data_IF_379335136296
#
_entry.id   IF_379335136296
#
_cell.length_a   1.000
_cell.length_b   1.000
_cell.length_c   1.000
_cell.angle_alpha   90.00
_cell.angle_beta   90.00
_cell.angle_gamma   90.00
#
_symmetry.space_group_name_H-M   'P 1'
#
loop_
_entity.id
_entity.type
_entity.pdbx_description
1 polymer ?
#
# COMPACT_ATOMS: atom_id res chain seq x y z
N UNK A 1 14.51 -16.60 46.04
CA UNK A 1 14.98 -17.54 45.65
C UNK A 1 14.83 -17.87 44.16
N UNK A 2 15.79 -18.70 43.48
CA UNK A 2 15.46 -18.79 42.22
C UNK A 2 14.30 -20.34 42.07
N UNK A 3 13.57 -20.40 41.26
CA UNK A 3 12.15 -20.99 41.17
C UNK A 3 13.21 -22.65 40.50
N UNK A 4 12.55 -23.75 41.20
CA UNK A 4 13.03 -24.93 41.10
C UNK A 4 12.55 -25.24 39.25
N UNK A 5 13.46 -26.28 38.67
CA UNK A 5 13.63 -26.00 37.75
C UNK A 5 12.82 -26.70 36.51
N UNK A 6 11.31 -27.06 36.95
CA UNK A 6 10.42 -27.35 36.76
C UNK A 6 8.97 -27.28 36.49
N UNK A 7 9.25 -25.83 37.44
CA UNK A 7 7.98 -25.10 37.70
C UNK A 7 8.23 -23.74 36.64
N UNK A 8 6.74 -23.99 35.59
CA UNK A 8 6.62 -22.57 35.10
C UNK A 8 6.14 -21.49 35.35
N UNK A 9 6.63 -20.14 35.45
CA UNK A 9 6.43 -19.06 35.33
C UNK A 9 5.23 -18.11 35.07
N UNK A 10 4.64 -17.65 35.91
CA UNK A 10 3.58 -17.23 34.57
C UNK A 10 3.42 -16.99 33.61
N UNK A 11 4.70 -16.24 32.96
CA UNK A 11 4.43 -16.06 31.60
C UNK A 11 4.78 -17.45 30.87
N UNK A 12 5.51 -18.03 31.49
CA UNK A 12 5.84 -19.72 30.68
C UNK A 12 4.49 -20.19 30.62
N UNK A 13 3.35 -20.36 31.98
CA UNK A 13 2.21 -21.10 32.27
C UNK A 13 1.31 -20.05 31.18
N UNK A 14 1.45 -19.08 30.41
CA UNK A 14 0.47 -18.31 29.53
C UNK A 14 0.91 -18.79 28.43
N UNK A 15 2.18 -18.48 28.09
CA UNK A 15 2.96 -19.84 26.57
C UNK A 15 2.50 -20.80 26.42
N UNK A 16 2.40 -21.71 27.31
CA UNK A 16 2.36 -23.52 27.09
C UNK A 16 1.40 -23.32 26.74
N UNK A 17 0.16 -22.47 27.51
CA UNK A 17 -1.30 -22.65 26.95
C UNK A 17 -1.75 -22.82 25.73
N UNK A 18 -1.29 -21.62 24.71
CA UNK A 18 -1.03 -21.17 23.66
C UNK A 18 -0.27 -22.18 22.59
N UNK A 19 0.75 -22.91 23.26
CA UNK A 19 2.01 -23.82 22.44
C UNK A 19 0.44 -25.19 22.69
N UNK A 20 -0.19 -26.00 23.74
CA UNK A 20 -1.32 -26.32 23.75
C UNK A 20 -2.14 -26.45 23.18
N UNK A 21 -2.85 -25.75 22.58
CA UNK A 21 -3.63 -25.20 21.79
C UNK A 21 -3.01 -25.56 20.14
N UNK A 22 -2.00 -25.67 19.64
CA UNK A 22 -1.80 -25.73 18.50
C UNK A 22 -1.04 -27.04 18.87
N UNK A 23 -0.39 -27.57 19.69
CA UNK A 23 0.53 -29.01 20.07
C UNK A 23 -0.30 -30.13 20.18
N UNK A 24 -1.64 -29.68 20.91
CA UNK A 24 -2.72 -30.69 21.77
C UNK A 24 -1.74 -31.26 23.26
N UNK A 25 -0.28 -30.58 23.07
CA UNK A 25 0.59 -31.52 24.47
C UNK A 25 0.73 -29.70 24.93
N UNK A 26 1.03 -30.34 26.50
CA UNK A 26 1.18 -29.46 27.49
C UNK A 26 2.97 -29.45 27.43
N UNK A 27 3.79 -28.62 26.71
CA UNK A 27 5.17 -28.45 27.52
C UNK A 27 5.61 -27.66 28.66
N UNK A 28 6.67 -28.65 28.30
CA UNK A 28 7.89 -27.97 29.79
C UNK A 28 8.33 -27.00 29.66
N UNK A 29 9.13 -26.07 30.50
CA UNK A 29 10.02 -24.99 30.16
C UNK A 29 10.99 -25.46 29.41
N UNK A 30 11.98 -26.65 29.49
CA UNK A 30 12.79 -26.77 28.22
C UNK A 30 12.63 -27.34 27.16
N UNK A 31 11.14 -27.60 26.81
CA UNK A 31 10.80 -28.17 25.79
C UNK A 31 10.68 -27.82 24.34
N UNK A 32 11.25 -27.86 23.03
CA UNK A 32 11.39 -27.34 21.86
C UNK A 32 9.97 -27.45 21.16
N UNK A 33 9.29 -26.32 20.37
CA UNK A 33 8.74 -26.11 19.83
C UNK A 33 7.99 -27.47 18.88
N UNK A 34 9.13 -27.09 17.92
CA UNK A 34 9.45 -27.82 16.62
C UNK A 34 9.97 -29.23 17.07
N UNK A 35 10.48 -29.73 18.00
CA UNK A 35 10.93 -31.01 18.16
C UNK A 35 9.32 -31.72 19.08
N UNK A 36 8.88 -30.65 19.55
CA UNK A 36 7.42 -31.54 20.11
C UNK A 36 6.01 -31.99 18.75
N UNK A 37 6.51 -31.40 17.76
CA UNK A 37 5.70 -31.45 16.30
C UNK A 37 5.20 -30.47 15.71
N UNK A 38 5.45 -29.15 16.32
CA UNK A 38 5.23 -27.69 15.92
C UNK A 38 5.33 -27.70 13.75
N UNK A 39 4.27 -27.29 13.13
CA UNK A 39 4.83 -27.25 12.14
C UNK A 39 4.92 -25.44 11.84
N UNK A 40 5.55 -24.51 11.08
CA UNK A 40 5.34 -23.78 10.07
C UNK A 40 3.95 -22.78 10.36
N UNK A 41 2.75 -24.00 10.03
CA UNK A 41 1.79 -22.97 10.29
C UNK A 41 1.12 -22.50 11.81
N UNK A 42 1.94 -23.91 12.39
CA UNK A 42 1.70 -23.53 13.90
C UNK A 42 1.92 -22.77 14.37
N UNK A 43 3.32 -22.47 14.37
CA UNK A 43 4.35 -21.56 14.68
C UNK A 43 3.89 -19.80 13.89
N UNK A 44 3.30 -19.38 13.15
CA UNK A 44 2.37 -19.06 12.58
C UNK A 44 1.27 -18.44 13.36
N UNK A 45 0.06 -19.31 13.98
CA UNK A 45 -0.95 -19.00 14.48
C UNK A 45 -0.55 -18.68 15.80
N UNK A 46 0.76 -19.65 16.46
CA UNK A 46 1.60 -18.89 17.62
C UNK A 46 1.57 -17.48 17.76
N UNK A 47 2.73 -17.26 16.86
CA UNK A 47 3.07 -15.98 16.73
C UNK A 47 1.74 -15.03 16.78
N UNK A 48 0.60 -14.91 15.99
CA UNK A 48 -0.39 -14.14 15.59
C UNK A 48 -1.06 -14.22 16.66
N UNK A 49 -1.46 -15.34 17.62
CA UNK A 49 -2.17 -15.39 18.92
C UNK A 49 -1.36 -14.74 20.35
N UNK A 50 0.34 -14.51 20.32
CA UNK A 50 1.20 -13.92 21.07
C UNK A 50 1.15 -12.32 20.76
N UNK A 51 0.72 -12.05 19.46
CA UNK A 51 0.57 -10.23 18.93
C UNK A 51 -0.04 -9.81 19.76
N UNK A 52 -1.05 -10.17 20.75
CA UNK A 52 -2.46 -10.08 20.94
C UNK A 52 -1.48 -9.37 22.47
N UNK A 53 -0.78 -10.13 23.34
CA UNK A 53 -0.24 -9.33 24.67
C UNK A 53 1.51 -9.42 24.18
N UNK A 54 1.84 -9.45 23.21
CA UNK A 54 3.25 -9.47 22.96
C UNK A 54 3.65 -8.47 21.34
N UNK A 55 3.02 -7.34 21.34
CA UNK A 55 3.06 -6.56 20.21
C UNK A 55 4.43 -6.63 19.65
N UNK A 56 5.19 -7.17 19.15
CA UNK A 56 6.23 -7.24 18.92
C UNK A 56 6.73 -8.31 18.16
N UNK A 57 6.19 -9.82 18.59
CA UNK A 57 6.59 -10.78 18.64
C UNK A 57 6.38 -11.11 17.00
N UNK A 58 7.78 -11.75 16.34
CA UNK A 58 7.70 -12.16 14.89
C UNK A 58 8.02 -14.17 14.92
N UNK A 59 7.32 -14.24 13.73
CA UNK A 59 7.25 -16.10 13.36
C UNK A 59 8.83 -16.11 13.23
N UNK A 60 10.15 -15.31 12.90
CA UNK A 60 11.22 -15.28 12.91
C UNK A 60 11.84 -15.50 14.49
N UNK A 61 11.30 -14.66 15.61
CA UNK A 61 11.76 -14.78 16.99
C UNK A 61 11.77 -16.10 17.33
N UNK A 62 10.01 -16.83 17.19
CA UNK A 62 9.91 -18.49 17.04
C UNK A 62 11.08 -19.08 16.59
N UNK A 63 11.63 -19.72 15.80
CA UNK A 63 12.33 -20.08 15.52
C UNK A 63 13.67 -20.13 15.65
N UNK A 64 14.35 -18.60 15.66
CA UNK A 64 15.47 -18.13 16.72
C UNK A 64 15.66 -18.71 18.32
N UNK A 65 14.32 -18.60 18.51
CA UNK A 65 13.57 -19.13 20.12
C UNK A 65 13.05 -20.20 20.28
N UNK A 66 13.11 -21.48 20.06
CA UNK A 66 12.18 -22.45 20.09
C UNK A 66 11.68 -22.98 21.46
N UNK A 67 12.29 -22.62 22.28
CA UNK A 67 12.20 -23.16 23.63
C UNK A 67 11.32 -22.40 24.25
N UNK A 68 10.21 -23.44 25.78
CA UNK A 68 9.62 -22.67 25.85
C UNK A 68 10.03 -21.13 26.83
N UNK A 69 10.79 -21.90 27.77
CA UNK A 69 11.52 -20.79 28.40
C UNK A 69 12.23 -19.44 27.91
N UNK A 70 13.20 -19.22 26.87
CA UNK A 70 13.79 -18.70 25.81
C UNK A 70 12.51 -17.75 24.99
N UNK A 71 11.69 -18.59 24.98
CA UNK A 71 10.58 -17.57 24.44
C UNK A 71 9.85 -17.08 24.88
N UNK A 72 9.30 -17.33 26.45
CA UNK A 72 8.66 -16.34 27.41
C UNK A 72 9.46 -15.60 27.55
N UNK A 73 10.92 -15.85 28.43
CA UNK A 73 11.64 -14.86 28.36
C UNK A 73 11.73 -13.13 27.66
N UNK A 74 11.97 -13.97 25.83
CA UNK A 74 11.66 -12.78 24.80
C UNK A 74 10.62 -11.77 25.24
N UNK A 75 9.32 -12.41 24.85
CA UNK A 75 8.45 -11.96 25.33
C UNK A 75 8.25 -11.28 26.30
N UNK A 76 8.43 -11.53 27.40
CA UNK A 76 8.54 -10.02 28.47
C UNK A 76 9.86 -9.08 28.18
N UNK A 77 10.89 -9.44 27.59
CA UNK A 77 11.64 -8.08 27.29
C UNK A 77 10.79 -7.38 26.27
N UNK A 78 10.25 -7.96 25.18
CA UNK A 78 9.23 -7.01 24.27
C UNK A 78 8.21 -6.41 24.80
N UNK A 79 7.72 -6.59 25.66
CA UNK A 79 6.38 -6.30 26.45
C UNK A 79 7.55 -4.74 27.13
N UNK A 80 8.68 -5.16 28.03
CA UNK A 80 9.09 -3.70 28.78
C UNK A 80 9.50 -3.01 27.98
N UNK A 81 10.05 -3.55 26.21
CA UNK A 81 10.49 -2.35 25.36
C UNK A 81 9.46 -1.41 24.74
N UNK A 82 7.72 -1.62 25.53
CA UNK A 82 6.90 -0.99 24.80
C UNK A 82 6.68 0.78 25.24
N UNK A 83 7.99 1.42 24.08
CA UNK A 83 7.40 2.62 24.01
C UNK A 83 5.33 2.35 23.73
N UNK A 84 4.59 3.70 24.63
CA UNK A 84 3.32 3.65 24.90
C UNK A 84 3.61 4.36 23.05
N UNK A 85 2.52 3.86 22.46
CA UNK A 85 2.43 3.94 20.86
C UNK A 85 1.46 5.36 21.15
N UNK A 86 2.01 6.48 20.78
CA UNK A 86 0.99 7.78 20.96
C UNK A 86 -0.28 7.12 20.71
N UNK A 87 -1.58 7.78 21.50
CA UNK A 87 -3.07 7.70 20.77
C UNK A 87 -3.16 8.28 19.74
N UNK A 88 -3.93 7.76 18.48
CA UNK A 88 -3.75 8.34 17.11
C UNK A 88 -4.78 9.34 17.10
N UNK A 89 -4.50 10.44 17.36
CA UNK A 89 -5.76 11.40 16.72
C UNK A 89 -6.77 11.34 15.56
N UNK A 90 -8.06 11.76 16.00
CA UNK A 90 -9.15 11.61 14.67
C UNK A 90 -8.32 12.86 13.84
N UNK A 91 -8.81 12.20 12.30
CA UNK A 91 -8.41 13.30 11.28
C UNK A 91 -9.12 14.46 11.21
N UNK A 92 -8.71 15.83 11.12
CA UNK A 92 -9.75 16.91 10.92
C UNK A 92 -10.55 16.74 10.40
N UNK A 93 -11.79 17.18 10.34
CA UNK A 93 -13.10 17.26 9.25
C UNK A 93 -12.77 18.04 8.45
N UNK A 94 -12.01 19.02 8.16
CA UNK A 94 -11.52 19.89 6.84
C UNK A 94 -10.47 18.50 5.95
N UNK A 95 -9.88 17.55 6.49
CA UNK A 95 -9.38 16.34 5.50
C UNK A 95 -10.57 15.57 4.94
N UNK A 96 -11.49 14.95 5.94
CA UNK A 96 -12.97 14.94 4.71
C UNK A 96 -13.42 15.67 4.34
N UNK A 97 -13.69 17.04 4.07
CA UNK A 97 -13.90 17.64 3.13
C UNK A 97 -13.47 17.69 1.97
N UNK A 98 -11.60 17.62 2.08
CA UNK A 98 -11.04 17.42 0.59
C UNK A 98 -10.88 16.09 0.08
N UNK A 99 -11.14 15.12 0.54
CA UNK A 99 -10.97 13.71 0.44
C UNK A 99 -12.70 13.80 -0.48
N UNK A 100 -13.54 14.09 0.13
CA UNK A 100 -15.02 13.85 -0.44
C UNK A 100 -14.77 14.87 -1.86
N UNK A 101 -14.58 16.28 -1.67
CA UNK A 101 -14.51 16.84 -2.99
C UNK A 101 -13.36 16.25 -3.97
N UNK A 102 -12.39 15.78 -3.78
CA UNK A 102 -11.27 14.95 -4.76
C UNK A 102 -12.33 13.67 -5.15
N UNK A 103 -12.51 12.70 -4.63
CA UNK A 103 -13.41 11.81 -4.81
C UNK A 103 -14.89 12.53 -5.34
N UNK A 104 -15.84 13.05 -5.76
CA UNK A 104 -16.55 13.47 -6.06
C UNK A 104 -15.80 14.00 -7.75
N UNK A 105 -14.73 14.89 -7.54
CA UNK A 105 -14.42 15.19 -8.83
C UNK A 105 -13.78 13.80 -9.59
N UNK A 106 -13.49 12.75 -8.80
CA UNK A 106 -12.92 11.20 -9.21
C UNK A 106 -13.91 10.69 -10.35
N UNK A 107 -15.23 11.10 -9.38
CA UNK A 107 -16.42 10.51 -10.06
C UNK A 107 -16.79 10.75 -11.16
N UNK A 108 -16.87 12.50 -11.48
CA UNK A 108 -17.32 12.94 -12.42
C UNK A 108 -16.52 12.44 -13.48
N UNK A 109 -15.18 12.84 -13.37
CA UNK A 109 -14.41 12.06 -14.56
C UNK A 109 -14.95 10.78 -15.07
N UNK A 110 -15.22 9.97 -14.02
CA UNK A 110 -15.53 8.29 -14.54
C UNK A 110 -16.88 8.64 -15.17
N UNK A 111 -17.52 9.21 -14.20
CA UNK A 111 -19.39 9.78 -15.13
C UNK A 111 -19.11 9.86 -16.99
N UNK A 112 -18.26 11.03 -16.89
CA UNK A 112 -18.10 11.48 -18.61
C UNK A 112 -17.43 10.79 -18.96
N UNK A 113 -16.68 9.81 -18.77
CA UNK A 113 -16.15 8.72 -19.44
C UNK A 113 -16.94 7.74 -19.72
N UNK A 114 -18.23 7.45 -19.47
CA UNK A 114 -19.04 6.50 -19.24
C UNK A 114 -20.25 7.51 -20.46
N UNK A 115 -20.51 8.85 -20.42
CA UNK A 115 -20.91 9.83 -21.06
C UNK A 115 -20.68 9.48 -22.78
N UNK A 116 -19.31 9.53 -22.98
CA UNK A 116 -18.89 9.23 -23.95
C UNK A 116 -18.91 8.14 -24.39
N UNK A 117 -18.93 6.57 -23.63
CA UNK A 117 -19.20 5.63 -24.14
C UNK A 117 -20.31 5.50 -24.79
N UNK A 118 -21.62 5.96 -23.98
CA UNK A 118 -22.84 6.10 -24.30
C UNK A 118 -23.36 6.55 -25.43
N UNK A 119 -22.83 7.98 -25.35
CA UNK A 119 -23.06 8.59 -26.78
C UNK A 119 -22.70 7.94 -28.27
N UNK A 120 -21.46 7.39 -28.20
CA UNK A 120 -20.38 6.84 -29.18
C UNK A 120 -21.38 5.13 -29.45
N UNK A 121 -22.03 4.83 -28.38
CA UNK A 121 -22.97 3.54 -28.70
C UNK A 121 -24.29 4.22 -28.86
N UNK A 122 -24.82 4.32 -28.89
CA UNK A 122 -25.88 5.61 -29.55
C UNK A 122 -26.37 6.14 -30.86
N UNK A 123 -24.51 6.61 -31.22
CA UNK A 123 -24.65 6.89 -32.46
C UNK A 123 -24.21 5.45 -33.27
N UNK A 124 -23.69 4.94 -33.08
CA UNK A 124 -23.75 3.29 -33.91
C UNK A 124 -24.76 2.59 -34.01
N UNK A 125 -25.98 2.27 -33.09
CA UNK A 125 -27.46 2.27 -33.06
C UNK A 125 -28.11 2.68 -34.11
N UNK A 126 -27.94 4.48 -34.41
CA UNK A 126 -28.87 4.74 -35.11
C UNK A 126 -28.19 4.76 -36.47
N UNK A 127 -26.96 4.30 -36.67
CA UNK A 127 -26.33 3.88 -38.08
C UNK A 127 -27.08 2.58 -38.17
N UNK A 128 -27.27 1.55 -37.61
CA UNK A 128 -27.94 0.14 -37.99
C UNK A 128 -29.54 0.28 -37.97
N UNK A 129 -30.19 1.18 -36.91
CA UNK A 129 -31.65 0.96 -36.50
C UNK A 129 -31.57 2.15 -36.25
N UNK A 130 -32.33 3.23 -36.98
CA UNK A 130 -32.91 4.56 -37.18
C UNK A 130 -34.24 4.66 -35.85
N UNK A 131 -33.63 5.41 -34.85
CA UNK A 131 -34.76 5.82 -33.64
C UNK A 131 -34.96 6.92 -33.83
N UNK A 132 -36.00 7.59 -33.31
CA UNK A 132 -36.71 9.23 -33.34
C UNK A 132 -36.18 9.36 -31.96
N UNK A 133 -36.16 9.00 -30.69
CA UNK A 133 -36.02 9.18 -29.61
C UNK A 133 -34.35 9.40 -28.54
N UNK A 134 -33.77 9.11 -29.53
CA UNK A 134 -32.36 9.17 -29.11
C UNK A 134 -31.65 10.18 -29.86
N UNK A 135 -30.78 11.67 -29.08
CA UNK A 135 -30.30 12.72 -29.41
C UNK A 135 -28.95 12.48 -29.99
N UNK A 136 -28.76 12.25 -31.76
CA UNK A 136 -27.54 12.32 -32.37
C UNK A 136 -26.13 13.34 -31.54
N UNK A 137 -25.40 12.59 -31.07
CA UNK A 137 -24.69 12.76 -30.85
C UNK A 137 -22.94 13.08 -32.11
N UNK A 138 -22.31 14.28 -32.54
CA UNK A 138 -21.90 14.98 -33.59
C UNK A 138 -20.25 13.98 -33.08
N UNK A 139 -20.47 13.13 -34.40
CA UNK A 139 -18.65 11.80 -34.47
C UNK A 139 -17.21 12.65 -33.75
N UNK A 140 -17.32 14.04 -33.52
CA UNK A 140 -16.67 14.71 -33.50
C UNK A 140 -16.13 15.08 -32.40
N UNK A 141 -17.49 15.60 -31.42
CA UNK A 141 -17.20 15.18 -29.76
C UNK A 141 -16.90 14.34 -29.17
N UNK A 142 -17.37 13.10 -29.94
CA UNK A 142 -17.44 11.81 -29.13
C UNK A 142 -15.83 11.19 -29.14
N UNK A 143 -14.90 11.51 -30.81
CA UNK A 143 -13.26 11.45 -31.02
C UNK A 143 -13.12 12.21 -29.66
N UNK A 144 -13.38 13.58 -29.99
CA UNK A 144 -12.65 14.29 -29.02
C UNK A 144 -12.62 13.46 -27.67
N UNK A 145 -13.67 12.95 -26.80
CA UNK A 145 -13.75 12.81 -25.42
C UNK A 145 -13.17 11.50 -25.08
N UNK A 146 -13.39 10.73 -26.57
CA UNK A 146 -12.28 9.25 -26.13
C UNK A 146 -10.60 10.17 -26.54
N UNK A 147 -10.26 10.68 -27.13
CA UNK A 147 -8.75 11.37 -26.73
C UNK A 147 -8.74 11.69 -25.90
N UNK A 148 -9.58 12.52 -25.38
CA UNK A 148 -9.77 13.30 -23.88
C UNK A 148 -9.42 12.37 -22.65
N UNK A 149 -10.12 11.34 -23.12
CA UNK A 149 -10.60 10.43 -21.59
C UNK A 149 -9.95 8.86 -21.49
N UNK A 150 -9.94 8.48 -22.49
CA UNK A 150 -9.46 7.36 -23.28
C UNK A 150 -7.51 6.68 -23.26
N UNK A 151 -7.42 7.71 -24.23
CA UNK A 151 -6.11 7.83 -25.15
C UNK A 151 -5.26 7.41 -23.75
N UNK A 152 -3.78 6.58 -24.22
CA UNK A 152 -2.93 6.68 -23.59
C UNK A 152 -2.14 8.22 -23.21
N UNK A 153 -2.05 8.63 -24.52
CA UNK A 153 -1.06 10.28 -24.16
C UNK A 153 -1.42 11.08 -23.18
N UNK A 154 -2.90 11.13 -23.54
CA UNK A 154 -4.07 12.06 -22.51
C UNK A 154 -4.05 11.86 -21.04
N UNK A 155 -4.11 10.10 -20.78
CA UNK A 155 -4.33 9.61 -19.35
C UNK A 155 -2.75 9.82 -18.98
N UNK A 156 -1.56 9.55 -19.50
CA UNK A 156 -0.50 10.08 -19.33
C UNK A 156 -0.47 11.62 -18.94
N UNK A 157 -0.53 12.24 -19.85
CA UNK A 157 -0.31 13.66 -19.69
C UNK A 157 -1.10 14.33 -18.21
N UNK A 158 -2.32 14.08 -18.37
CA UNK A 158 -3.24 14.21 -17.26
C UNK A 158 -2.76 13.99 -16.13
N UNK A 159 -2.47 12.68 -16.00
CA UNK A 159 -2.08 12.10 -14.60
C UNK A 159 -0.54 12.74 -13.84
N UNK A 160 0.40 12.68 -15.17
CA UNK A 160 1.37 13.47 -14.88
C UNK A 160 1.27 14.65 -14.16
N UNK A 161 0.38 16.06 -14.78
CA UNK A 161 0.14 16.79 -14.64
C UNK A 161 -0.67 17.39 -13.44
N UNK A 162 -1.26 16.13 -13.07
CA UNK A 162 -1.98 16.46 -11.81
C UNK A 162 -1.04 16.02 -10.55
N UNK A 163 -0.34 14.86 -10.98
CA UNK A 163 0.58 14.64 -10.03
C UNK A 163 1.50 15.11 -9.30
N UNK A 164 2.22 16.17 -10.45
CA UNK A 164 3.29 17.23 -10.18
C UNK A 164 2.76 18.27 -9.95
N UNK A 165 1.47 19.01 -10.17
CA UNK A 165 0.61 20.06 -9.58
C UNK A 165 0.73 19.69 -7.85
N UNK A 166 -0.24 18.55 -7.83
CA UNK A 166 -0.21 18.22 -6.33
C UNK A 166 0.72 17.67 -5.49
N UNK A 167 1.50 17.28 -6.05
CA UNK A 167 3.32 16.97 -4.73
C UNK A 167 3.85 17.75 -5.36
N UNK A 168 3.79 18.97 -5.86
CA UNK A 168 5.24 20.15 -6.30
C UNK A 168 5.75 20.82 -4.63
N UNK A 169 6.75 20.67 -4.47
CA UNK A 169 7.23 21.26 -3.17
C UNK A 169 7.04 20.28 -1.81
N UNK A 170 6.84 18.74 -2.01
CA UNK A 170 6.93 17.88 -1.18
C UNK A 170 7.98 17.47 -0.73
N UNK A 171 8.72 17.71 0.07
CA UNK A 171 10.00 17.45 0.39
C UNK A 171 9.71 15.62 1.84
N UNK A 172 11.38 15.03 1.32
CA UNK A 172 11.16 13.96 2.50
C UNK A 172 11.04 14.65 3.57
N UNK A 173 10.37 13.84 4.61
CA UNK A 173 10.57 14.26 5.74
C UNK A 173 9.58 13.85 6.65
N UNK A 174 9.05 14.04 8.16
CA UNK A 174 7.72 14.04 8.85
C UNK A 174 6.80 14.84 8.54
N UNK A 175 5.48 14.63 8.40
CA UNK A 175 4.10 15.54 8.25
C UNK A 175 3.77 15.11 8.94
N UNK A 176 2.05 15.75 9.48
CA UNK A 176 1.47 15.42 10.22
C UNK A 176 0.15 14.89 9.09
N UNK A 177 -0.54 13.57 9.86
CA UNK A 177 -1.66 13.00 9.25
C UNK A 177 -2.67 13.81 9.02
N UNK A 178 -3.66 13.94 7.65
CA UNK A 178 -4.46 15.28 7.46
C UNK A 178 -4.11 16.63 7.39
N UNK A 179 -2.85 16.44 7.62
CA UNK A 179 -1.82 17.79 7.04
C UNK A 179 -2.01 18.02 5.53
N UNK A 180 -1.93 19.33 5.18
CA UNK A 180 -1.64 19.71 3.75
C UNK A 180 -0.84 18.90 2.94
N UNK A 181 0.30 18.48 3.31
CA UNK A 181 1.41 17.39 2.13
C UNK A 181 0.81 15.63 2.22
N UNK A 182 -0.03 15.29 3.12
CA UNK A 182 -0.70 14.12 3.76
C UNK A 182 -1.72 14.42 2.61
N UNK A 183 -2.60 15.07 2.59
CA UNK A 183 -4.29 15.12 1.51
C UNK A 183 -3.47 15.33 -0.08
N UNK A 184 -2.53 16.21 0.14
CA UNK A 184 -2.39 16.80 -1.64
C UNK A 184 -1.46 15.32 -1.93
N UNK A 185 -0.83 14.80 -1.49
CA UNK A 185 -0.34 13.39 -1.93
C UNK A 185 -1.30 12.73 -1.83
N UNK A 186 -2.18 12.06 -0.87
CA UNK A 186 -2.97 11.34 -1.29
C UNK A 186 -4.07 11.60 -2.33
N UNK A 187 -4.44 12.71 -2.13
CA UNK A 187 -5.12 13.23 -4.06
C UNK A 187 -4.68 13.09 -5.13
N UNK A 188 -3.01 12.88 -5.17
CA UNK A 188 -2.22 12.53 -6.54
C UNK A 188 -2.05 11.57 -6.88
N UNK A 189 -2.20 10.34 -5.53
CA UNK A 189 -2.50 9.23 -6.26
C UNK A 189 -3.61 8.74 -6.62
N UNK A 190 -4.91 9.55 -6.23
CA UNK A 190 -6.21 8.87 -6.59
C UNK A 190 -6.54 9.59 -7.67
N UNK A 191 -5.77 10.68 -8.18
CA UNK A 191 -5.87 11.65 -9.39
C UNK A 191 -5.37 10.78 -10.42
N UNK A 192 -4.03 10.00 -10.38
CA UNK A 192 -2.91 9.22 -11.01
C UNK A 192 -4.04 7.82 -11.29
N UNK A 193 -4.79 7.52 -10.40
CA UNK A 193 -5.70 6.58 -10.31
C UNK A 193 -6.87 6.28 -11.17
N UNK A 194 -7.36 7.89 -11.13
CA UNK A 194 -8.83 7.89 -12.18
C UNK A 194 -8.33 7.96 -13.61
N UNK A 195 -7.06 8.85 -13.84
CA UNK A 195 -6.82 8.56 -15.08
C UNK A 195 -6.02 7.22 -15.46
N UNK A 196 -6.59 5.92 -15.13
CA UNK A 196 -5.96 4.52 -15.27
C UNK A 196 -4.42 4.63 -15.82
N UNK A 197 -3.72 5.42 -14.81
CA UNK A 197 -2.08 5.50 -15.09
C UNK A 197 -1.49 3.93 -14.92
N UNK A 198 -2.04 3.51 -13.79
CA UNK A 198 -1.53 2.28 -13.61
C UNK A 198 -1.93 1.37 -14.41
N UNK A 199 -2.74 1.15 -15.31
CA UNK A 199 -2.94 0.74 -16.77
C UNK A 199 -1.33 0.40 -17.58
N UNK A 200 -1.05 1.48 -17.69
CA UNK A 200 0.48 1.35 -18.22
C UNK A 200 1.43 1.15 -17.88
N UNK A 201 1.56 0.77 -17.02
CA UNK A 201 2.19 -0.14 -16.02
C UNK A 201 2.79 -1.00 -16.95
N UNK A 202 4.21 -1.64 -17.01
CA UNK A 202 4.61 -2.73 -17.57
C UNK A 202 4.79 -2.46 -19.49
N UNK A 203 4.03 -1.77 -19.90
CA UNK A 203 4.76 -0.94 -21.14
C UNK A 203 5.67 0.07 -21.36
N UNK A 204 6.34 0.09 -22.89
CA UNK A 204 7.08 0.83 -22.78
C UNK A 204 7.11 2.63 -22.27
N UNK A 205 5.78 2.73 -21.94
CA UNK A 205 5.67 3.70 -21.12
C UNK A 205 6.21 4.56 -19.85
N UNK A 206 6.26 3.12 -18.81
CA UNK A 206 6.51 3.31 -17.29
C UNK A 206 7.60 3.82 -17.01
N UNK A 207 8.70 3.91 -17.95
CA UNK A 207 10.15 4.62 -17.56
C UNK A 207 9.38 5.83 -17.89
N UNK A 208 9.26 6.39 -19.10
CA UNK A 208 8.62 7.58 -19.42
C UNK A 208 8.36 8.73 -18.36
N UNK A 209 6.58 7.72 -18.19
CA UNK A 209 5.84 8.39 -16.79
C UNK A 209 6.86 8.69 -15.61
N UNK A 210 7.80 7.29 -15.13
CA UNK A 210 8.55 7.95 -13.78
C UNK A 210 9.60 9.02 -14.06
N UNK A 211 10.25 9.17 -14.92
CA UNK A 211 10.85 10.33 -15.27
C UNK A 211 9.76 11.64 -15.85
N UNK A 212 8.85 11.72 -15.89
CA UNK A 212 8.09 12.45 -15.86
C UNK A 212 7.28 13.27 -14.66
N UNK A 213 7.18 12.41 -13.74
CA UNK A 213 7.27 12.53 -12.31
C UNK A 213 8.20 13.41 -11.63
N UNK A 214 9.67 13.40 -11.66
CA UNK A 214 10.69 13.60 -11.41
C UNK A 214 11.60 12.93 -10.82
N UNK A 215 11.40 10.83 -11.22
CA UNK A 215 12.05 10.00 -10.60
C UNK A 215 13.15 10.47 -11.60
N UNK A 216 14.92 9.81 -11.30
CA UNK A 216 15.82 9.53 -11.64
C UNK A 216 15.30 8.16 -12.51
N UNK A 217 15.28 7.55 -13.83
CA UNK A 217 15.38 6.09 -14.14
C UNK A 217 16.08 6.18 -15.51
N UNK A 218 16.98 5.30 -15.26
CA UNK A 218 18.07 4.46 -16.22
C UNK A 218 17.95 4.04 -17.61
N UNK A 219 18.62 3.57 -18.34
CA UNK A 219 18.08 2.87 -19.56
C UNK A 219 18.03 1.68 -19.02
N UNK A 220 16.59 0.68 -19.64
CA UNK A 220 16.51 -0.21 -19.65
C UNK A 220 15.72 -1.20 -18.14
N UNK A 221 15.21 0.47 -17.54
CA UNK A 221 14.68 0.06 -16.26
C UNK A 221 12.86 -0.64 -16.60
N UNK A 222 12.80 -1.98 -15.87
CA UNK A 222 11.34 -2.68 -16.43
C UNK A 222 10.40 -1.96 -14.87
N UNK A 223 9.50 -1.28 -15.19
CA UNK A 223 8.54 -0.82 -14.29
C UNK A 223 7.32 -1.74 -14.07
N UNK A 224 7.04 -2.22 -13.52
CA UNK A 224 5.89 -3.05 -13.20
C UNK A 224 4.93 -2.27 -11.90
N UNK A 225 5.67 -2.10 -11.07
CA UNK A 225 4.81 -1.24 -9.99
C UNK A 225 5.10 0.42 -10.25
N UNK A 226 4.05 1.05 -9.70
CA UNK A 226 3.72 2.25 -9.73
C UNK A 226 4.68 3.54 -8.91
N UNK A 227 5.66 4.15 -9.80
CA UNK A 227 6.40 4.75 -9.32
C UNK A 227 5.87 5.64 -8.54
N UNK A 228 6.36 6.62 -7.55
CA UNK A 228 5.78 7.43 -5.92
C UNK A 228 5.78 8.69 -6.99
N UNK A 229 4.15 9.03 -7.14
CA UNK A 229 3.70 10.02 -7.55
C UNK A 229 4.89 11.41 -6.84
N UNK A 230 5.52 11.50 -5.73
CA UNK A 230 6.40 12.69 -5.22
C UNK A 230 7.53 13.27 -6.53
N UNK A 231 7.91 11.98 -6.80
CA UNK A 231 9.16 11.82 -8.06
C UNK A 231 10.57 11.74 -7.32
N UNK A 232 10.54 11.36 -5.96
CA UNK A 232 11.79 11.01 -5.10
C UNK A 232 11.86 9.25 -5.14
N UNK A 233 12.41 9.22 -6.52
CA UNK A 233 12.93 7.85 -6.31
C UNK A 233 14.24 8.10 -7.87
N UNK A 234 15.09 7.00 -6.91
CA UNK A 234 16.21 6.88 -8.47
C UNK A 234 16.05 5.02 -8.74
N UNK A 235 15.56 5.13 -10.26
CA UNK A 235 15.82 3.73 -10.51
C UNK A 235 17.47 3.66 -11.30
N UNK A 236 18.02 2.49 -10.86
CA UNK A 236 18.97 2.18 -12.08
C UNK A 236 19.05 1.58 -13.37
N UNK A 237 20.17 2.10 -13.86
CA UNK A 237 19.97 0.90 -15.25
C UNK A 237 19.42 -0.76 -15.53
N UNK A 238 18.80 -1.19 -15.86
CA UNK A 238 18.05 -2.25 -16.07
C UNK A 238 17.37 -2.94 -14.77
N UNK A 239 16.70 -1.97 -13.81
CA UNK A 239 16.46 -2.59 -12.93
C UNK A 239 15.06 -2.81 -13.11
N UNK A 240 14.32 -4.18 -12.76
CA UNK A 240 13.57 -4.54 -12.85
C UNK A 240 12.94 -4.68 -11.18
N UNK A 241 11.03 -3.50 -11.22
CA UNK A 241 10.77 -3.49 -9.89
C UNK A 241 9.15 -4.33 -10.55
N UNK A 242 8.80 -5.19 -9.75
CA UNK A 242 7.72 -6.26 -9.79
C UNK A 242 6.81 -5.47 -9.17
N UNK A 243 5.39 -6.26 -9.86
CA UNK A 243 3.68 -5.78 -9.09
C UNK A 243 3.70 -5.43 -7.73
N UNK A 244 4.13 -6.31 -6.87
CA UNK A 244 4.21 -6.62 -5.41
C UNK A 244 5.45 -5.61 -4.43
N UNK A 245 6.03 -4.94 -5.56
CA UNK A 245 7.28 -3.97 -4.63
C UNK A 245 6.43 -2.63 -4.47
N UNK A 246 6.36 -2.53 -2.88
CA UNK A 246 5.88 -0.98 -2.43
C UNK A 246 6.96 -0.37 -2.46
N UNK A 247 7.21 0.61 -3.94
CA UNK A 247 8.22 2.27 -4.61
C UNK A 247 7.32 3.22 -3.98
N UNK A 248 6.52 3.57 -3.66
CA UNK A 248 5.21 4.69 -2.79
C UNK A 248 6.44 5.80 -2.70
N UNK A 249 7.21 5.37 -1.46
CA UNK A 249 8.76 6.10 -0.73
C UNK A 249 7.79 6.99 0.40
N UNK A 250 6.32 6.41 1.04
CA UNK A 250 5.79 7.48 1.95
C UNK A 250 4.52 6.34 2.52
N UNK A 251 4.43 6.58 4.05
CA UNK A 251 3.78 5.73 4.85
C UNK A 251 3.01 6.69 5.87
N UNK A 252 2.00 5.78 6.50
CA UNK A 252 1.19 6.03 8.03
C UNK A 252 1.68 5.60 8.76
N UNK A 253 2.38 6.68 9.81
CA UNK A 253 3.16 5.64 11.65
C UNK A 253 1.97 6.69 12.59
N UNK A 254 0.76 5.88 12.82
CA UNK A 254 0.11 7.13 13.58
C UNK A 254 -0.43 8.16 13.14
N UNK A 255 0.07 9.31 13.80
CA UNK A 255 -0.25 10.44 13.50
C UNK A 255 0.35 11.37 12.46
N UNK A 256 1.53 10.16 11.90
CA UNK A 256 2.81 10.89 11.37
C UNK A 256 2.64 10.12 9.79
N UNK A 257 3.13 10.90 8.62
CA UNK A 257 3.22 10.61 7.39
C UNK A 257 4.77 10.93 7.12
N UNK A 258 5.28 9.82 6.72
CA UNK A 258 6.69 9.73 6.50
C UNK A 258 6.76 9.78 5.14
N UNK A 259 7.44 10.95 4.85
CA UNK A 259 7.94 10.91 2.95
C UNK A 259 9.39 10.60 2.87
N UNK A 260 9.63 9.34 1.88
CA UNK A 260 11.34 9.15 1.94
C UNK A 260 11.55 9.19 0.13
N UNK A 261 12.95 8.67 0.13
CA UNK A 261 13.15 8.51 -1.15
C UNK A 261 13.45 7.06 -1.12
N UNK A 262 13.13 6.48 -2.19
CA UNK A 262 13.28 4.98 -3.12
C UNK A 262 14.70 5.00 -4.18
N UNK A 263 15.55 3.99 -3.36
CA UNK A 263 16.47 3.64 -4.52
C UNK A 263 16.75 2.19 -4.75
N UNK A 264 16.77 2.20 -6.48
CA UNK A 264 17.08 0.85 -6.54
C UNK A 264 18.21 1.01 -7.36
N UNK A 265 19.09 0.26 -7.15
CA UNK A 265 20.33 -0.29 -7.90
C UNK A 265 20.43 -0.16 -9.17
N UNK A 266 21.61 -0.43 -9.91
CA UNK A 266 21.20 -1.40 -11.51
C UNK A 266 21.19 -2.81 -10.91
N UNK A 267 20.93 -3.53 -12.03
CA UNK A 267 20.71 -4.85 -11.75
C UNK A 267 19.70 -5.23 -13.30
#
# INVERSE_FOLDING_TARGET
GPLPPDRLTPAETRLAVLWEEQLGIRPGPGDDFFALGGTSLGAARLASALRAGHPGISVADLYRRPVLRDMAAHAETLVARRDPRPPVRPVPRRAGLVQLLTQTASYTVTGLRGVVLLTGVDNVLGLLAPHTWTPYTPWWLVLTGWLALFAAPSRFALGTLAARLLTRGVRPGVHPRGGPVHLRLWAAERAVSVFGVPDLLGTPWAARYARALGCATGPGAALHAMPPVTGLAEFGAGCAVEPEADVRGWWLDGDRLVVGAVRIGAG
#
